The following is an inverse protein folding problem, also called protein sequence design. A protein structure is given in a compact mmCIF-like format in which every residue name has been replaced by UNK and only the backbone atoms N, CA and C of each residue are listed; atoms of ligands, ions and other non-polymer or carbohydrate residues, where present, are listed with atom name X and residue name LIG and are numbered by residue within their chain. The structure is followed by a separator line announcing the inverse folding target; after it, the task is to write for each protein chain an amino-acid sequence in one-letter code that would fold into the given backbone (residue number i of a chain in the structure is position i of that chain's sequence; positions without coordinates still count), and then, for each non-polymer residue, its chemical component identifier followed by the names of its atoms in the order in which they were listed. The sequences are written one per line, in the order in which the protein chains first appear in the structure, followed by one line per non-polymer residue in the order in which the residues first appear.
data_IF_211083303040
#
_entry.id   IF_211083303040
#
_cell.length_a   1.000
_cell.length_b   1.000
_cell.length_c   1.000
_cell.angle_alpha   90.00
_cell.angle_beta   90.00
_cell.angle_gamma   90.00
#
_symmetry.space_group_name_H-M   'P 1'
#
loop_
_entity.id
_entity.type
_entity.pdbx_description
1 polymer ?
#
# COMPACT_ATOMS: atom_id res chain seq x y z
N UNK A 1 12.67 -25.94 -5.79
CA UNK A 1 11.80 -26.29 -4.41
C UNK A 1 11.13 -24.85 -4.22
N UNK A 2 10.17 -24.23 -4.93
CA UNK A 2 9.64 -23.53 -3.87
C UNK A 2 9.61 -23.21 -2.29
N UNK A 3 9.76 -23.26 -1.59
CA UNK A 3 9.60 -22.91 0.16
C UNK A 3 7.56 -22.58 0.03
N UNK A 4 7.25 -23.14 0.02
CA UNK A 4 5.84 -22.97 0.18
C UNK A 4 5.18 -23.08 1.80
N UNK A 5 5.92 -21.43 2.52
CA UNK A 5 5.72 -21.13 3.89
C UNK A 5 4.40 -20.64 3.81
N UNK A 6 3.35 -21.30 4.33
CA UNK A 6 2.36 -21.20 4.85
C UNK A 6 1.49 -19.88 4.18
N UNK A 7 0.78 -20.03 3.16
CA UNK A 7 -0.47 -19.25 2.62
C UNK A 7 -1.34 -19.49 3.38
N UNK A 8 -2.45 -18.78 4.43
CA UNK A 8 -3.21 -18.62 4.62
C UNK A 8 -4.25 -18.20 3.87
N UNK A 9 -4.70 -19.00 2.80
CA UNK A 9 -5.82 -18.09 1.63
C UNK A 9 -7.29 -18.67 2.24
N UNK A 10 -8.05 -17.87 2.46
CA UNK A 10 -9.51 -17.71 2.79
C UNK A 10 -9.70 -18.27 1.38
N UNK A 11 -11.56 -19.05 1.54
CA UNK A 11 -12.50 -19.38 0.70
C UNK A 11 -12.81 -17.70 -0.12
N UNK A 12 -12.34 -17.76 -1.42
CA UNK A 12 -13.10 -16.70 -2.39
C UNK A 12 -11.75 -15.58 -2.68
N UNK A 13 -10.39 -16.10 -2.70
CA UNK A 13 -9.73 -15.26 -2.45
C UNK A 13 -9.02 -15.20 -3.89
N UNK A 14 -7.85 -14.71 -4.96
CA UNK A 14 -7.38 -14.62 -6.36
C UNK A 14 -6.94 -14.29 -6.26
N UNK A 15 -5.57 -15.43 -6.17
CA UNK A 15 -4.62 -15.45 -7.22
C UNK A 15 -4.38 -15.65 -8.31
N UNK A 16 -3.83 -14.85 -9.04
CA UNK A 16 -4.01 -14.91 -10.41
C UNK A 16 -2.70 -15.50 -11.23
N UNK A 17 -2.63 -15.99 -12.10
CA UNK A 17 -1.65 -16.41 -13.37
C UNK A 17 -0.30 -15.44 -13.20
N UNK A 18 0.96 -15.60 -12.61
CA UNK A 18 2.14 -15.33 -12.64
C UNK A 18 2.59 -14.32 -11.08
N UNK A 19 1.02 -14.34 -10.21
CA UNK A 19 1.25 -13.80 -8.76
C UNK A 19 2.29 -14.87 -7.75
N UNK A 20 3.43 -13.75 -7.44
CA UNK A 20 4.08 -14.40 -6.40
C UNK A 20 3.88 -13.78 -4.77
N UNK A 21 4.17 -14.83 -4.09
CA UNK A 21 4.04 -14.21 -2.67
C UNK A 21 5.22 -14.83 -1.88
N UNK A 22 5.90 -14.10 -1.45
CA UNK A 22 6.90 -14.56 -0.28
C UNK A 22 7.05 -13.86 0.44
N UNK A 23 7.78 -14.35 1.47
CA UNK A 23 8.30 -14.16 3.05
C UNK A 23 6.68 -14.07 3.92
N UNK A 24 6.34 -13.33 5.09
CA UNK A 24 5.18 -13.58 5.72
C UNK A 24 4.02 -12.76 5.20
N UNK A 25 2.95 -13.21 4.55
CA UNK A 25 1.72 -12.38 4.30
C UNK A 25 0.72 -13.20 4.88
N UNK A 26 -0.52 -11.97 4.97
CA UNK A 26 -1.65 -12.44 5.43
C UNK A 26 -2.46 -11.82 4.27
N UNK A 27 -3.18 -12.59 3.72
CA UNK A 27 -3.94 -12.50 2.66
C UNK A 27 -5.88 -12.32 3.24
N UNK A 28 -6.57 -11.28 3.13
CA UNK A 28 -7.80 -11.29 3.75
C UNK A 28 -8.62 -11.53 2.56
N UNK A 29 -10.08 -12.29 3.25
CA UNK A 29 -11.16 -12.81 2.39
C UNK A 29 -11.81 -12.23 1.18
N UNK A 30 -11.75 -12.44 0.00
CA UNK A 30 -12.00 -11.66 -0.84
C UNK A 30 -11.14 -11.30 -1.79
N UNK A 31 -9.74 -11.16 -1.53
CA UNK A 31 -8.58 -9.96 -1.87
C UNK A 31 -8.52 -10.58 -3.32
N UNK A 32 -7.95 -9.89 -3.95
CA UNK A 32 -7.58 -10.28 -5.63
C UNK A 32 -5.69 -9.72 -5.46
N UNK A 33 -4.87 -10.61 -5.52
CA UNK A 33 -3.83 -10.97 -6.04
C UNK A 33 -3.31 -10.79 -7.57
N UNK A 34 -3.28 -10.36 -8.40
CA UNK A 34 -3.15 -10.41 -9.89
C UNK A 34 -2.14 -10.48 -10.40
N UNK A 35 -2.33 -10.32 -11.86
CA UNK A 35 -1.29 -10.83 -12.35
C UNK A 35 -0.11 -9.90 -12.23
N UNK A 36 1.18 -11.45 -12.37
CA UNK A 36 2.67 -10.42 -11.87
C UNK A 36 2.43 -9.39 -11.34
N UNK A 37 2.02 -9.48 -10.11
CA UNK A 37 2.16 -9.01 -8.83
C UNK A 37 2.60 -9.90 -7.74
N UNK A 38 3.75 -8.90 -6.92
CA UNK A 38 4.44 -9.29 -5.97
C UNK A 38 4.18 -9.22 -4.68
N UNK A 39 3.80 -9.96 -3.22
CA UNK A 39 3.51 -9.37 -2.29
C UNK A 39 4.68 -10.21 -1.39
N UNK A 40 5.02 -9.22 -0.31
CA UNK A 40 6.08 -9.34 0.61
C UNK A 40 6.20 -9.02 1.73
N UNK A 41 5.96 -9.74 2.95
CA UNK A 41 5.70 -9.37 4.39
C UNK A 41 4.59 -8.35 4.39
N UNK A 42 3.44 -8.45 4.63
CA UNK A 42 2.68 -7.92 4.12
C UNK A 42 0.96 -8.27 4.89
N UNK A 43 0.09 -7.82 5.39
CA UNK A 43 -0.98 -7.57 5.85
C UNK A 43 -2.00 -6.86 5.06
N UNK A 44 -2.65 -7.66 4.21
CA UNK A 44 -3.91 -7.28 3.07
C UNK A 44 -5.33 -7.95 3.67
N UNK A 45 -6.07 -6.78 4.27
CA UNK A 45 -7.78 -6.66 4.73
C UNK A 45 -8.43 -7.50 3.61
N UNK A 46 -9.40 -7.33 4.24
CA UNK A 46 -10.63 -8.39 3.50
C UNK A 46 -11.28 -7.51 2.08
N UNK A 47 -11.26 -8.26 1.00
CA UNK A 47 -11.64 -7.38 -0.34
C UNK A 47 -10.60 -6.26 -0.94
N UNK A 48 -9.16 -6.40 -0.70
CA UNK A 48 -8.30 -5.63 -0.86
C UNK A 48 -7.96 -5.94 -2.94
N UNK A 49 -7.73 -5.11 -3.36
CA UNK A 49 -7.81 -5.49 -4.87
C UNK A 49 -6.11 -4.97 -5.38
N UNK A 50 -5.07 -6.07 -5.87
CA UNK A 50 -3.78 -5.72 -6.61
C UNK A 50 -3.55 -6.73 -7.41
N UNK A 51 -4.15 -5.68 -8.22
CA UNK A 51 -4.54 -6.78 -9.54
C UNK A 51 -3.62 -6.96 -11.02
N UNK A 52 -3.07 -5.83 -10.95
CA UNK A 52 -1.67 -5.78 -12.34
C UNK A 52 -0.35 -5.00 -11.87
N UNK A 53 0.95 -5.90 -12.10
CA UNK A 53 2.09 -5.61 -11.92
C UNK A 53 2.59 -4.64 -11.09
N UNK A 54 1.73 -5.09 -9.64
CA UNK A 54 2.26 -4.36 -8.49
C UNK A 54 3.83 -5.10 -7.77
N UNK A 55 3.99 -4.16 -7.19
CA UNK A 55 4.74 -4.61 -5.73
C UNK A 55 3.93 -4.19 -4.40
N UNK A 56 4.07 -4.90 -3.77
CA UNK A 56 3.85 -4.42 -2.12
C UNK A 56 4.48 -5.40 -0.90
N UNK A 57 5.47 -4.04 -0.15
CA UNK A 57 6.11 -4.77 0.55
C UNK A 57 6.63 -4.40 2.10
N UNK A 58 6.36 -5.02 2.77
CA UNK A 58 6.29 -4.45 4.24
C UNK A 58 5.59 -3.63 4.04
N UNK A 59 4.25 -3.90 3.72
CA UNK A 59 3.12 -2.82 3.98
C UNK A 59 1.46 -3.72 4.86
N UNK A 60 0.89 -2.67 4.96
CA UNK A 60 -0.82 -2.71 5.54
C UNK A 60 -1.49 -2.61 4.58
N UNK A 61 -2.60 -2.95 3.93
CA UNK A 61 -3.42 -2.48 2.93
C UNK A 61 -4.84 -2.87 3.80
N UNK A 62 -5.65 -1.66 3.96
CA UNK A 62 -6.68 -1.63 4.61
C UNK A 62 -7.80 -1.98 3.79
N UNK A 63 -9.38 -2.59 4.50
CA UNK A 63 -10.24 -2.67 4.18
C UNK A 63 -10.79 -2.24 2.45
N UNK A 64 -10.99 -3.14 1.07
CA UNK A 64 -11.21 -2.41 0.04
C UNK A 64 -10.40 -1.56 -0.55
N UNK A 65 -9.10 -1.53 -0.03
CA UNK A 65 -8.25 -0.55 -0.86
C UNK A 65 -8.01 -0.95 -2.01
N UNK A 66 -7.43 -0.70 -3.20
CA UNK A 66 -7.18 -0.83 -4.11
C UNK A 66 -5.67 -0.34 -4.85
N UNK A 67 -5.22 -1.10 -5.33
CA UNK A 67 -3.94 -0.62 -5.90
C UNK A 67 -3.66 -0.53 -7.59
N UNK A 68 -3.97 0.45 -8.23
CA UNK A 68 -3.96 0.79 -9.57
C UNK A 68 -2.98 -0.16 -10.55
N UNK A 69 -2.73 -0.50 -11.74
CA UNK A 69 -2.15 -1.55 -12.38
C UNK A 69 -0.23 -0.63 -12.03
N UNK A 70 0.54 -1.13 -12.19
CA UNK A 70 2.01 -0.22 -11.83
C UNK A 70 2.40 -0.12 -10.94
N UNK A 71 1.35 0.52 -9.64
CA UNK A 71 1.40 1.38 -8.58
C UNK A 71 2.44 0.17 -7.64
N UNK A 72 3.21 0.92 -7.10
CA UNK A 72 3.97 -0.16 -6.03
C UNK A 72 4.48 0.45 -4.51
N UNK A 73 4.48 -0.15 -3.40
CA UNK A 73 5.08 0.53 -2.30
C UNK A 73 6.61 0.02 -1.97
N UNK A 74 7.53 1.31 -2.10
CA UNK A 74 8.63 1.33 -1.81
C UNK A 74 8.87 0.77 -0.65
N UNK A 75 9.70 0.09 -0.03
CA UNK A 75 9.79 -0.47 1.27
C UNK A 75 11.13 0.18 1.87
N UNK A 76 12.14 0.68 0.74
CA UNK A 76 13.80 0.88 1.72
C UNK A 76 13.38 2.27 1.22
N UNK A 77 14.47 3.15 1.74
CA UNK A 77 15.09 4.18 1.52
C UNK A 77 16.36 4.32 0.71
N UNK A 78 16.73 5.43 -0.07
CA UNK A 78 17.93 5.21 -1.22
C UNK A 78 19.29 4.97 -0.15
N UNK A 79 18.92 6.00 1.25
CA UNK A 79 20.08 6.47 2.02
C UNK A 79 20.23 4.97 2.99
N UNK A 80 19.55 4.31 2.47
CA UNK A 80 19.44 2.99 3.69
C UNK A 80 19.08 3.44 5.21
N UNK A 81 18.63 4.30 5.55
CA UNK A 81 18.69 5.03 6.85
C UNK A 81 16.98 4.38 7.58
N UNK A 82 17.04 4.17 8.55
CA UNK A 82 15.95 3.88 8.97
C UNK A 82 14.42 4.87 8.80
N UNK A 83 13.50 4.14 8.54
CA UNK A 83 12.05 4.62 8.04
C UNK A 83 11.58 5.32 9.13
N UNK A 84 11.39 6.64 8.58
CA UNK A 84 10.41 7.34 9.47
C UNK A 84 8.68 7.96 9.17
N UNK A 85 7.94 7.88 9.67
CA UNK A 85 6.89 8.40 9.43
C UNK A 85 6.67 10.12 9.83
N UNK A 86 6.67 10.82 8.38
CA UNK A 86 6.36 12.32 8.71
C UNK A 86 4.56 12.70 8.77
N UNK A 87 4.32 13.19 9.54
CA UNK A 87 3.19 13.45 9.73
C UNK A 87 2.98 15.10 9.97
N UNK A 88 2.73 15.53 9.03
CA UNK A 88 2.03 17.05 8.82
C UNK A 88 1.09 17.41 9.59
N UNK A 89 0.49 16.70 9.92
CA UNK A 89 -1.38 16.67 10.29
C UNK A 89 -1.05 17.84 11.23
N UNK A 90 -0.27 17.40 12.28
CA UNK A 90 0.43 17.89 13.52
C UNK A 90 1.62 18.13 14.17
N UNK A 91 1.54 19.60 14.42
CA UNK A 91 2.96 20.00 14.17
C UNK A 91 4.39 19.40 13.56
N UNK A 92 4.48 18.70 12.40
CA UNK A 92 4.69 18.10 11.58
C UNK A 92 6.24 16.89 12.74
N UNK A 93 4.89 16.36 13.24
CA UNK A 93 5.67 14.97 14.26
C UNK A 93 6.50 14.07 13.55
N UNK A 94 7.58 13.74 13.38
CA UNK A 94 8.40 12.26 13.50
C UNK A 94 8.82 10.92 14.09
N UNK A 95 7.80 10.09 13.51
CA UNK A 95 7.49 8.60 13.81
C UNK A 95 8.66 7.96 13.26
N UNK A 96 9.44 7.36 14.33
CA UNK A 96 10.91 6.71 14.23
C UNK A 96 10.14 5.06 14.45
N UNK A 97 10.17 4.54 13.04
CA UNK A 97 10.07 3.20 13.17
C UNK A 97 10.68 1.84 13.42
N UNK A 98 12.05 1.83 13.77
CA UNK A 98 12.76 1.63 14.26
C UNK A 98 13.46 0.54 12.75
N UNK A 99 12.81 0.52 11.86
CA UNK A 99 13.18 -0.47 10.80
C UNK A 99 13.38 0.29 9.61
N UNK A 100 14.42 -0.74 8.81
CA UNK A 100 14.99 -0.72 7.28
C UNK A 100 14.09 -0.66 6.06
N UNK A 101 13.25 -1.54 6.56
CA UNK A 101 12.27 -1.87 5.69
C UNK A 101 10.59 -1.55 6.22
N UNK A 102 10.25 -0.47 5.43
CA UNK A 102 8.64 0.10 5.84
C UNK A 102 8.15 0.38 4.68
N UNK A 103 6.99 -0.15 4.19
CA UNK A 103 6.28 0.22 3.54
C UNK A 103 4.96 1.43 2.75
N UNK A 104 4.43 1.34 3.02
CA UNK A 104 3.00 1.77 3.05
C UNK A 104 2.13 1.44 4.27
N UNK A 105 1.16 1.87 4.58
CA UNK A 105 -0.14 2.12 5.73
C UNK A 105 -1.48 2.70 4.56
N UNK A 106 -2.17 1.85 4.04
CA UNK A 106 -3.28 2.04 3.41
C UNK A 106 -4.61 1.93 4.62
N UNK A 107 -4.91 2.81 4.55
CA UNK A 107 -6.90 2.89 5.22
C UNK A 107 -7.87 2.32 4.46
N UNK A 108 -8.71 2.18 5.27
CA UNK A 108 -9.80 1.59 4.10
C UNK A 108 -10.38 2.38 2.94
N UNK A 109 -10.85 1.84 2.17
CA UNK A 109 -11.52 2.03 0.63
C UNK A 109 -10.71 3.70 0.08
N UNK A 110 -9.12 2.87 0.14
CA UNK A 110 -8.07 3.66 -0.62
C UNK A 110 -8.32 3.37 -1.67
N UNK A 111 -8.19 4.46 -2.98
CA UNK A 111 -7.77 4.03 -4.52
C UNK A 111 -6.32 4.55 -4.78
N UNK A 112 -5.65 3.67 -5.69
CA UNK A 112 -4.02 4.47 -5.94
C UNK A 112 -4.15 4.38 -7.09
N UNK A 113 -3.97 5.39 -7.66
CA UNK A 113 -3.68 5.59 -9.03
C UNK A 113 -3.18 4.52 -9.58
N UNK A 114 -2.94 4.16 -11.13
CA UNK A 114 -1.95 3.88 -11.71
C UNK A 114 -0.66 4.05 -11.69
N UNK A 115 0.40 3.39 -11.68
CA UNK A 115 1.94 3.40 -11.89
C UNK A 115 2.16 4.61 -10.81
N UNK A 116 1.89 4.38 -9.54
CA UNK A 116 2.32 5.84 -8.73
C UNK A 116 3.19 4.98 -7.88
N UNK A 117 3.73 5.44 -6.88
CA UNK A 117 4.99 5.07 -6.19
C UNK A 117 4.42 5.61 -4.76
N UNK A 118 4.35 4.91 -3.80
CA UNK A 118 4.25 5.04 -2.34
C UNK A 118 5.56 4.86 -1.82
N UNK A 119 5.93 6.05 -1.20
CA UNK A 119 7.31 6.00 -0.49
C UNK A 119 7.40 5.66 0.91
N UNK A 120 8.51 4.59 1.00
CA UNK A 120 8.76 4.49 2.63
C UNK A 120 8.22 5.23 3.69
N UNK A 121 7.13 4.81 4.37
CA UNK A 121 6.65 5.38 5.47
C UNK A 121 5.45 6.44 5.24
N UNK A 122 4.93 5.60 3.95
CA UNK A 122 3.39 6.84 3.63
C UNK A 122 2.32 5.76 4.47
N UNK A 123 2.02 6.74 4.51
CA UNK A 123 0.43 6.83 5.38
C UNK A 123 -0.80 7.33 4.56
N UNK A 124 -1.44 6.92 3.77
CA UNK A 124 -2.90 7.01 3.54
C UNK A 124 -4.39 6.79 4.44
N UNK A 125 -4.24 7.65 5.20
CA UNK A 125 -5.72 7.05 5.49
C UNK A 125 -7.55 7.37 4.73
N UNK A 126 -8.44 6.81 6.09
CA UNK A 126 -9.04 6.08 4.96
C UNK A 126 -9.73 6.76 4.10
N UNK A 127 -10.79 6.26 3.06
CA UNK A 127 -11.39 7.32 1.56
C UNK A 127 -10.55 8.02 1.21
N UNK A 128 -9.45 7.86 0.67
CA UNK A 128 -8.63 8.72 0.25
C UNK A 128 -7.99 8.32 -1.41
N UNK A 129 -8.35 8.98 -2.14
CA UNK A 129 -7.81 8.69 -3.73
C UNK A 129 -6.15 9.57 -4.38
N UNK A 130 -5.47 8.56 -4.67
CA UNK A 130 -4.06 9.21 -5.49
C UNK A 130 -4.11 9.33 -6.86
N UNK A 131 -3.91 10.57 -7.19
CA UNK A 131 -3.85 10.18 -8.92
C UNK A 131 -2.78 9.36 -9.68
N UNK A 132 -2.72 9.25 -11.07
CA UNK A 132 -2.10 8.41 -11.65
C UNK A 132 -0.56 8.98 -11.59
N UNK A 133 0.43 8.42 -12.02
CA UNK A 133 1.46 8.78 -11.65
C UNK A 133 2.40 9.64 -10.54
N UNK A 134 1.53 9.01 -9.90
CA UNK A 134 2.27 10.25 -8.21
C UNK A 134 3.04 9.43 -7.75
N UNK A 135 3.93 10.63 -7.00
CA UNK A 135 5.23 9.96 -5.87
C UNK A 135 4.66 10.47 -4.65
N UNK A 136 4.13 9.83 -3.81
CA UNK A 136 3.62 10.04 -2.40
C UNK A 136 4.32 9.72 -1.25
N UNK A 137 4.52 10.68 -0.33
CA UNK A 137 4.93 11.09 0.76
C UNK A 137 4.20 11.38 1.81
N UNK A 138 4.96 10.73 3.19
CA UNK A 138 4.05 11.14 4.80
C UNK A 138 2.45 10.72 4.70
N UNK A 139 1.82 11.43 5.24
CA UNK A 139 0.63 11.34 5.96
C UNK A 139 -0.32 11.60 5.14
N UNK A 140 -1.29 11.09 4.17
CA UNK A 140 -2.39 11.84 3.56
C UNK A 140 -3.83 12.12 4.57
N UNK A 141 -4.36 12.87 4.81
CA UNK A 141 -5.84 12.81 5.36
C UNK A 141 -6.59 12.42 5.26
N UNK A 142 -7.72 11.66 5.84
CA UNK A 142 -8.97 10.49 5.56
C UNK A 142 -9.43 11.55 4.71
N UNK A 143 -10.32 11.19 3.86
CA UNK A 143 -11.44 11.61 2.72
C UNK A 143 -10.67 12.86 1.59
N UNK A 144 -9.50 12.44 1.36
CA UNK A 144 -8.99 13.63 0.48
C UNK A 144 -8.35 12.97 -0.64
N UNK A 145 -7.81 13.68 -1.55
CA UNK A 145 -7.63 13.36 -3.46
C UNK A 145 -6.12 14.16 -2.88
N UNK A 146 -5.02 12.68 -3.44
CA UNK A 146 -3.94 13.55 -3.69
C UNK A 146 -3.27 13.88 -4.86
N UNK A 147 -3.68 15.02 -5.84
CA UNK A 147 -2.86 14.91 -6.85
C UNK A 147 -1.53 15.04 -6.94
N UNK A 148 -0.70 15.87 -6.25
CA UNK A 148 0.55 16.09 -6.28
C UNK A 148 0.82 16.42 -4.81
N UNK A 149 2.35 16.72 -4.55
CA UNK A 149 2.60 16.92 -3.55
C UNK A 149 2.19 18.77 -2.93
N UNK A 150 1.92 19.03 -3.91
CA UNK A 150 1.14 20.74 -3.10
C UNK A 150 -0.32 20.77 -3.16
N UNK A 151 -0.99 19.58 -4.03
CA UNK A 151 -2.31 19.82 -3.93
C UNK A 151 -3.14 18.44 -3.51
N UNK A 152 -3.26 18.83 -2.32
CA UNK A 152 -4.20 17.65 -1.76
C UNK A 152 -4.90 18.08 -0.90
N UNK A 153 -6.43 17.85 -1.72
CA UNK A 153 -7.86 18.40 -1.17
C UNK A 153 -8.76 17.66 -0.98
N UNK A 154 -9.41 18.56 -0.31
CA UNK A 154 -10.85 16.95 0.48
C UNK A 154 -11.68 16.79 -0.54
N UNK A 155 -11.96 16.33 -0.14
CA UNK A 155 -13.27 15.63 -1.20
C UNK A 155 -14.85 16.63 -0.42
N UNK A 156 -15.32 16.70 -1.87
CA UNK A 156 -17.02 16.93 -1.34
C UNK A 156 -18.17 16.08 -0.53
N UNK A 157 -18.58 16.31 0.30
CA UNK A 157 -19.48 15.93 0.62
C UNK A 157 -20.52 15.56 -0.32
N UNK A 158 -21.27 14.14 -0.20
CA UNK A 158 -21.95 14.09 -1.51
C UNK A 158 -23.37 14.30 -0.76
#
# INVERSE_FOLDING_TARGET
LCDRRQRQMCIRDRIRHCAFIRGSAIIGKGSVVGNSTEIKNDIIFNTVQVPHYNYVGDSILGYKSHMGAGSITSNVKSDKTLVVVKDSRDSGEEIETGLKKFGAMLGDHVEVGCNSVLNPGTVICPNCNVYPLSSVRGVIPANHIYKDADHIVAKKEK
#
